data_IF_035418088573
#
_entry.id   IF_035418088573
#
_cell.length_a   1.000
_cell.length_b   1.000
_cell.length_c   1.000
_cell.angle_alpha   90.00
_cell.angle_beta   90.00
_cell.angle_gamma   90.00
#
_symmetry.space_group_name_H-M   'P 1'
#
loop_
_entity.id
_entity.type
_entity.pdbx_description
1 polymer ?
#
# COMPACT_ATOMS: atom_id res chain seq x y z
N UNK A 1 -12.62 -1.19 -9.07
CA UNK A 1 -13.60 -2.20 -8.94
C UNK A 1 -13.92 -2.20 -7.60
N UNK A 2 -15.66 -2.62 -7.80
CA UNK A 2 -16.30 -2.88 -6.36
C UNK A 2 -16.23 -4.62 -6.53
N UNK A 3 -15.68 -5.40 -5.03
CA UNK A 3 -15.65 -6.82 -4.80
C UNK A 3 -16.84 -6.85 -4.48
N UNK A 4 -17.41 -8.69 -4.34
CA UNK A 4 -18.18 -8.90 -2.94
C UNK A 4 -17.37 -8.89 -1.75
N UNK A 5 -18.30 -9.36 -0.80
CA UNK A 5 -17.68 -9.43 0.83
C UNK A 5 -16.61 -10.63 1.01
N UNK A 6 -17.16 -11.53 0.33
CA UNK A 6 -17.04 -13.01 0.37
C UNK A 6 -15.80 -13.13 -0.55
N UNK A 7 -15.42 -12.30 -1.42
CA UNK A 7 -14.36 -12.39 -2.71
C UNK A 7 -13.37 -12.88 -1.57
N UNK A 8 -12.17 -13.38 -2.24
CA UNK A 8 -11.06 -13.87 -1.95
C UNK A 8 -9.96 -12.93 -1.32
N UNK A 9 -9.63 -11.83 -1.84
CA UNK A 9 -9.08 -10.30 -2.00
C UNK A 9 -9.57 -9.52 -0.61
N UNK A 10 -11.60 -9.49 -0.31
CA UNK A 10 -11.75 -8.83 0.97
C UNK A 10 -11.71 -10.06 2.04
N UNK A 11 -11.68 -11.31 1.68
CA UNK A 11 -11.66 -12.19 3.27
C UNK A 11 -9.79 -11.72 3.73
N UNK A 12 -8.66 -11.92 2.72
CA UNK A 12 -7.46 -11.61 2.81
C UNK A 12 -7.07 -10.20 3.50
N UNK A 13 -7.74 -9.58 3.24
CA UNK A 13 -8.04 -8.34 3.69
C UNK A 13 -8.53 -7.83 5.36
N UNK A 14 -9.34 -8.52 5.33
CA UNK A 14 -10.13 -8.64 6.77
C UNK A 14 -9.89 -9.62 7.75
N UNK A 15 -8.70 -10.72 7.22
CA UNK A 15 -7.76 -11.44 8.46
C UNK A 15 -6.95 -10.87 9.33
N UNK A 16 -7.57 -11.52 10.55
CA UNK A 16 -6.88 -10.96 11.83
C UNK A 16 -5.23 -10.83 11.80
N UNK A 17 -4.83 -10.12 12.81
CA UNK A 17 -3.08 -10.18 12.62
C UNK A 17 -2.60 -11.42 13.30
N UNK A 18 -3.65 -12.39 13.83
CA UNK A 18 -3.42 -13.47 14.71
C UNK A 18 -3.44 -14.67 13.69
N UNK A 19 -4.16 -15.03 12.88
CA UNK A 19 -4.15 -15.46 11.82
C UNK A 19 -3.11 -15.60 10.24
N UNK A 20 -3.10 -14.07 10.30
CA UNK A 20 -1.43 -14.02 9.48
C UNK A 20 -0.49 -14.61 9.75
N UNK A 21 0.04 -14.26 11.33
CA UNK A 21 0.76 -14.99 12.44
C UNK A 21 0.67 -16.53 11.70
N UNK A 22 -0.43 -16.88 12.79
CA UNK A 22 -0.88 -18.72 12.70
C UNK A 22 -0.40 -18.92 11.38
N UNK A 23 -1.04 -18.86 10.10
CA UNK A 23 -0.48 -19.73 9.02
C UNK A 23 0.59 -19.16 8.37
N UNK A 24 1.14 -17.82 9.02
CA UNK A 24 2.60 -17.42 8.56
C UNK A 24 3.99 -18.96 9.55
N UNK A 25 3.66 -19.38 10.02
CA UNK A 25 4.11 -20.14 10.83
C UNK A 25 3.91 -22.29 10.96
N UNK A 26 2.41 -21.87 10.34
CA UNK A 26 2.22 -23.32 10.10
C UNK A 26 2.28 -23.64 8.72
N UNK A 27 2.52 -22.77 7.20
CA UNK A 27 2.40 -23.49 6.33
C UNK A 27 3.23 -23.15 5.38
N UNK A 28 4.44 -22.28 5.62
CA UNK A 28 5.63 -21.68 5.22
C UNK A 28 6.58 -22.71 4.92
N UNK A 29 6.54 -23.24 3.75
CA UNK A 29 7.28 -24.25 2.98
C UNK A 29 8.93 -23.79 2.50
N UNK A 30 8.78 -22.48 2.77
CA UNK A 30 10.28 -21.82 2.73
C UNK A 30 10.89 -21.93 1.05
N UNK A 31 10.06 -21.65 0.15
CA UNK A 31 10.08 -22.25 -1.97
C UNK A 31 10.66 -20.80 -2.17
N UNK A 32 11.00 -19.80 -1.13
CA UNK A 32 11.56 -18.52 -1.90
C UNK A 32 11.57 -17.37 -2.57
N UNK A 33 10.27 -17.80 -3.26
CA UNK A 33 9.73 -17.53 -4.64
C UNK A 33 9.09 -16.02 -3.96
N UNK A 34 8.37 -15.63 -2.88
CA UNK A 34 8.25 -14.76 -2.19
C UNK A 34 9.66 -13.25 -2.21
N UNK A 35 10.47 -13.72 -2.14
CA UNK A 35 12.12 -12.95 -2.24
C UNK A 35 12.47 -12.52 -3.65
N UNK A 36 12.15 -13.74 -4.35
CA UNK A 36 12.66 -13.85 -6.11
C UNK A 36 12.00 -13.13 -6.98
N UNK A 37 10.62 -12.74 -6.38
CA UNK A 37 9.67 -12.27 -7.18
C UNK A 37 9.28 -10.85 -6.70
N UNK A 38 9.62 -10.35 -4.95
CA UNK A 38 10.01 -9.02 -4.97
C UNK A 38 10.53 -7.76 -5.76
N UNK A 39 9.65 -7.12 -6.08
CA UNK A 39 10.40 -6.01 -7.13
C UNK A 39 11.30 -4.85 -6.33
N UNK A 40 11.04 -5.06 -4.95
CA UNK A 40 12.84 -4.47 -4.19
C UNK A 40 13.76 -5.05 -3.88
N UNK A 41 13.56 -6.39 -3.80
CA UNK A 41 14.69 -6.96 -3.93
C UNK A 41 15.32 -7.59 -5.31
N UNK A 42 14.53 -7.33 -6.20
CA UNK A 42 14.87 -7.58 -7.66
C UNK A 42 16.04 -6.05 -8.04
N UNK A 43 15.28 -5.32 -7.19
CA UNK A 43 16.15 -4.03 -7.80
C UNK A 43 17.66 -3.69 -6.84
N UNK A 44 17.88 -4.44 -5.95
CA UNK A 44 18.97 -4.41 -5.02
C UNK A 44 18.88 -3.91 -4.06
N UNK A 45 17.32 -4.19 -3.05
CA UNK A 45 17.50 -3.73 -1.65
C UNK A 45 17.33 -5.68 -1.36
N UNK A 46 17.95 -4.86 0.07
CA UNK A 46 18.06 -6.27 0.96
C UNK A 46 16.66 -6.49 1.70
N UNK A 47 15.71 -6.96 0.62
CA UNK A 47 14.99 -7.38 1.82
C UNK A 47 14.28 -8.68 1.36
N UNK A 48 14.61 -9.87 2.03
CA UNK A 48 13.88 -11.11 1.84
C UNK A 48 12.84 -11.26 2.46
N UNK A 49 11.41 -11.10 2.10
CA UNK A 49 10.24 -11.41 2.97
C UNK A 49 10.26 -13.21 3.29
N UNK A 50 11.21 -13.97 2.91
CA UNK A 50 10.89 -15.15 3.28
C UNK A 50 11.72 -15.84 4.47
N UNK A 51 12.58 -14.75 4.88
CA UNK A 51 13.39 -14.70 5.97
C UNK A 51 12.38 -14.08 7.21
N UNK A 52 11.90 -12.56 6.80
CA UNK A 52 10.83 -12.34 7.87
C UNK A 52 9.88 -13.14 8.07
N UNK A 53 8.99 -13.89 7.20
CA UNK A 53 8.11 -15.15 7.23
C UNK A 53 8.78 -15.98 8.27
N UNK A 54 10.03 -16.39 7.90
CA UNK A 54 10.70 -17.21 9.08
C UNK A 54 10.86 -16.82 9.80
N UNK A 55 11.06 -15.87 10.47
CA UNK A 55 11.85 -15.12 12.00
C UNK A 55 9.90 -15.07 12.63
N UNK A 56 9.41 -15.09 12.30
CA UNK A 56 7.88 -15.60 13.38
C UNK A 56 7.50 -16.68 13.74
N UNK A 57 8.62 -17.62 13.16
CA UNK A 57 8.86 -19.15 14.22
C UNK A 57 10.11 -19.62 14.44
N UNK A 58 10.94 -18.32 14.21
CA UNK A 58 12.12 -18.76 15.12
C UNK A 58 13.00 -17.47 16.01
N UNK A 59 12.16 -17.16 16.80
CA UNK A 59 12.60 -15.85 17.74
C UNK A 59 14.01 -15.83 17.73
N UNK A 60 14.70 -16.43 17.82
CA UNK A 60 16.01 -16.29 17.93
C UNK A 60 17.03 -16.35 16.60
N UNK A 61 16.54 -16.75 15.65
CA UNK A 61 17.13 -16.22 14.13
C UNK A 61 16.98 -15.06 13.05
N UNK A 62 16.22 -14.46 13.85
CA UNK A 62 16.34 -12.84 12.76
C UNK A 62 16.95 -11.71 12.89
N UNK A 63 18.26 -11.88 12.05
CA UNK A 63 18.77 -10.85 12.15
C UNK A 63 18.55 -9.68 12.31
N UNK A 64 18.71 -8.92 12.88
CA UNK A 64 17.98 -7.22 13.11
C UNK A 64 18.08 -6.31 11.85
N UNK A 65 19.18 -6.37 10.68
CA UNK A 65 19.28 -5.98 9.82
C UNK A 65 18.85 -6.65 8.60
N UNK A 66 17.90 -8.24 8.98
CA UNK A 66 16.77 -8.41 8.12
C UNK A 66 15.47 -7.83 8.66
N UNK A 67 14.93 -7.91 10.01
CA UNK A 67 13.58 -7.14 10.35
C UNK A 67 13.43 -5.74 9.76
N UNK A 68 14.57 -4.77 9.97
CA UNK A 68 14.65 -3.53 9.69
C UNK A 68 14.30 -3.45 8.18
N UNK A 69 14.94 -4.04 7.34
CA UNK A 69 14.54 -4.59 5.86
C UNK A 69 13.20 -4.02 5.29
N UNK A 70 12.49 -4.41 6.28
CA UNK A 70 10.74 -4.56 6.43
C UNK A 70 10.25 -3.02 5.83
N UNK A 71 10.87 -2.25 6.59
CA UNK A 71 11.32 -0.76 6.11
C UNK A 71 11.12 -0.68 4.82
N UNK A 72 11.74 -0.95 4.00
CA UNK A 72 12.17 -0.69 2.43
C UNK A 72 10.74 -1.48 1.59
N UNK A 73 10.15 -2.49 2.26
CA UNK A 73 8.53 -2.73 1.66
C UNK A 73 7.89 -1.73 0.61
N UNK A 74 7.54 -2.10 -0.56
CA UNK A 74 6.78 -0.93 -1.09
C UNK A 74 5.01 -1.58 -1.06
N UNK A 75 5.05 -2.35 -0.23
CA UNK A 75 3.44 -2.99 -0.23
C UNK A 75 3.15 -3.64 -1.08
N UNK A 76 3.16 -3.97 -2.49
CA UNK A 76 2.78 -3.65 -3.52
C UNK A 76 1.98 -5.22 -3.65
N UNK A 77 2.52 -6.26 -2.83
CA UNK A 77 1.09 -7.35 -2.38
C UNK A 77 1.71 -8.30 -3.47
N UNK A 78 2.40 -8.46 -4.05
CA UNK A 78 3.47 -9.52 -5.37
C UNK A 78 3.55 -10.73 -4.37
N UNK A 79 4.59 -10.81 -3.29
CA UNK A 79 5.11 -11.58 -2.20
C UNK A 79 3.67 -12.42 -1.94
N UNK A 80 1.87 -12.07 -1.53
CA UNK A 80 1.04 -12.74 -1.57
C UNK A 80 0.17 -12.88 -2.54
N UNK A 81 -0.13 -12.10 -3.15
CA UNK A 81 -0.48 -11.96 -4.65
C UNK A 81 -0.58 -13.33 -5.44
N UNK A 82 0.56 -13.15 -5.69
CA UNK A 82 1.40 -13.76 -6.57
C UNK A 82 2.34 -15.19 -6.36
N UNK A 83 3.77 -14.50 -5.65
CA UNK A 83 4.57 -15.23 -5.58
C UNK A 83 4.17 -16.79 -4.75
N UNK A 84 3.62 -16.20 -3.47
CA UNK A 84 3.46 -17.78 -2.18
C UNK A 84 2.26 -18.58 -2.76
N UNK A 85 2.95 -20.22 -2.38
CA UNK A 85 2.18 -21.06 -3.24
C UNK A 85 0.90 -21.33 -2.17
N UNK A 86 1.35 -21.24 -0.70
CA UNK A 86 0.60 -21.48 0.05
C UNK A 86 -0.46 -20.22 0.80
N UNK A 87 -0.67 -19.40 0.18
CA UNK A 87 -1.35 -18.07 0.66
C UNK A 87 -0.96 -17.41 1.79
N UNK A 88 0.48 -17.22 1.92
CA UNK A 88 0.92 -16.60 3.43
C UNK A 88 0.76 -15.01 2.92
N UNK A 89 0.78 -14.14 3.79
CA UNK A 89 0.90 -12.65 3.25
C UNK A 89 2.43 -11.63 3.75
N UNK A 90 3.10 -12.08 2.89
CA UNK A 90 4.53 -11.52 4.07
C UNK A 90 4.27 -10.08 3.91
N UNK A 91 3.54 -9.37 3.18
CA UNK A 91 3.52 -8.06 2.78
C UNK A 91 2.76 -7.36 4.33
N UNK A 92 1.79 -8.29 4.78
CA UNK A 92 1.04 -7.69 5.71
C UNK A 92 2.19 -8.31 7.35
N UNK A 93 3.33 -9.11 7.24
CA UNK A 93 4.30 -8.80 7.56
C UNK A 93 4.80 -7.70 8.02
N UNK A 94 5.06 -7.78 6.54
CA UNK A 94 6.12 -6.55 6.64
C UNK A 94 5.43 -5.13 7.15
N UNK A 95 4.12 -4.77 7.06
CA UNK A 95 2.98 -4.39 7.27
C UNK A 95 3.21 -3.87 8.88
N UNK A 96 3.36 -4.92 9.67
CA UNK A 96 3.19 -4.48 10.94
C UNK A 96 4.36 -4.59 11.58
N UNK A 97 5.52 -4.98 11.45
CA UNK A 97 7.00 -4.74 11.66
C UNK A 97 7.24 -3.33 11.37
N UNK A 98 6.98 -2.72 10.08
CA UNK A 98 6.84 -1.58 9.98
C UNK A 98 6.16 -0.15 11.29
N UNK A 99 5.07 -0.89 11.25
CA UNK A 99 4.33 -0.18 12.68
C UNK A 99 5.22 0.04 13.87
N UNK A 100 5.94 -1.26 14.21
CA UNK A 100 6.54 -1.19 15.46
C UNK A 100 7.96 -0.26 15.07
N UNK A 101 8.44 -1.01 14.12
CA UNK A 101 9.83 -0.24 13.89
C UNK A 101 9.47 1.41 14.07
N UNK A 102 8.92 2.00 13.03
CA UNK A 102 8.49 3.28 13.32
C UNK A 102 8.21 4.20 14.58
N UNK A 103 7.72 3.04 15.24
CA UNK A 103 7.49 3.55 17.32
C UNK A 103 8.65 3.59 17.29
N UNK A 104 9.38 2.62 17.09
CA UNK A 104 11.01 3.16 17.84
C UNK A 104 11.95 3.73 17.44
N UNK A 105 11.42 4.71 16.27
CA UNK A 105 12.35 5.14 15.89
C UNK A 105 13.60 4.68 14.56
N UNK A 106 13.23 3.66 14.40
CA UNK A 106 14.17 2.44 13.31
C UNK A 106 14.41 3.06 11.88
N UNK A 107 15.91 3.16 11.35
CA UNK A 107 15.46 3.83 10.37
C UNK A 107 16.56 2.36 9.76
N UNK A 108 16.61 2.54 8.66
CA UNK A 108 16.89 1.14 7.24
C UNK A 108 18.07 2.14 6.95
N UNK A 109 19.81 1.84 7.32
CA UNK A 109 20.31 1.88 6.68
C UNK A 109 21.52 1.31 6.20
N UNK A 110 20.88 -0.22 5.28
CA UNK A 110 21.39 -1.24 4.76
C UNK A 110 22.02 -0.70 3.21
N UNK A 111 22.06 -1.27 2.99
CA UNK A 111 23.31 -0.97 1.55
C UNK A 111 21.93 -1.62 0.05
N UNK A 112 22.49 -0.51 -0.68
CA UNK A 112 21.58 -1.21 -2.04
C UNK A 112 22.66 -1.84 -3.04
N UNK A 113 22.46 -2.83 -3.66
CA UNK A 113 23.06 -3.62 -4.34
C UNK A 113 22.48 -3.42 -5.61
N UNK A 114 23.48 -3.72 -7.14
CA UNK A 114 22.90 -3.90 -8.43
C UNK A 114 21.77 -4.59 -8.29
N UNK A 115 21.04 -4.58 -9.22
CA UNK A 115 19.71 -4.96 -10.22
C UNK A 115 20.02 -6.81 -10.00
N UNK A 116 19.05 -7.83 -9.50
CA UNK A 116 19.18 -8.89 -9.58
C UNK A 116 19.50 -9.11 -11.72
N UNK A 117 20.44 -10.03 -12.21
CA UNK A 117 20.53 -10.25 -13.55
C UNK A 117 19.25 -10.94 -14.61
N UNK A 118 18.75 -11.42 -13.54
CA UNK A 118 17.34 -12.49 -14.12
C UNK A 118 15.99 -11.45 -13.70
N UNK A 119 16.38 -10.31 -13.58
CA UNK A 119 15.26 -9.17 -13.57
C UNK A 119 13.75 -9.46 -14.14
N UNK A 120 14.65 -9.57 -15.81
CA UNK A 120 13.02 -9.55 -17.03
C UNK A 120 12.51 -10.71 -16.67
N UNK A 121 12.94 -11.63 -16.32
CA UNK A 121 12.88 -13.01 -16.51
C UNK A 121 12.02 -13.25 -15.37
N UNK A 122 11.22 -12.59 -14.13
CA UNK A 122 10.69 -12.60 -13.01
C UNK A 122 9.88 -11.75 -13.11
N UNK A 123 8.98 -11.17 -14.11
CA UNK A 123 7.62 -10.17 -14.08
C UNK A 123 6.86 -10.89 -14.51
N UNK A 124 5.62 -10.24 -13.54
CA UNK A 124 4.26 -10.97 -13.20
C UNK A 124 3.01 -10.31 -14.15
N UNK A 125 3.13 -12.10 -14.94
CA UNK A 125 2.17 -12.02 -16.53
C UNK A 125 0.78 -11.52 -15.41
N UNK A 126 0.65 -10.37 -16.21
CA UNK A 126 -0.80 -9.43 -15.59
C UNK A 126 -1.86 -10.13 -16.06
N UNK A 127 -2.05 -11.21 -17.10
CA UNK A 127 -3.15 -11.84 -17.28
C UNK A 127 -3.67 -13.08 -16.38
N UNK A 128 -2.37 -13.31 -15.88
CA UNK A 128 -2.63 -14.52 -14.74
C UNK A 128 -3.01 -14.19 -13.54
N UNK A 129 -1.96 -12.88 -13.29
CA UNK A 129 -2.63 -12.34 -12.06
C UNK A 129 -3.85 -12.22 -11.67
N UNK A 130 -4.57 -11.51 -13.06
CA UNK A 130 -6.00 -10.89 -13.21
C UNK A 130 -6.55 -12.39 -12.67
N UNK A 131 -6.37 -13.79 -13.64
CA UNK A 131 -6.88 -15.28 -12.92
C UNK A 131 -6.73 -15.57 -11.53
N UNK A 132 -5.72 -15.47 -11.71
CA UNK A 132 -5.23 -16.14 -9.95
C UNK A 132 -5.76 -15.70 -8.63
N UNK A 133 -6.38 -14.01 -9.22
CA UNK A 133 -6.76 -12.54 -8.19
C UNK A 133 -8.44 -12.91 -8.36
N UNK A 134 -8.92 -13.75 -8.82
CA UNK A 134 -10.47 -14.16 -9.62
C UNK A 134 -11.09 -12.69 -9.59
N UNK A 135 -10.50 -11.78 -10.59
CA UNK A 135 -11.29 -10.27 -10.88
C UNK A 135 -11.09 -10.29 -11.89
N UNK A 136 -11.26 -11.71 -13.20
CA UNK A 136 -11.35 -11.64 -14.53
C UNK A 136 -12.36 -10.99 -14.86
N UNK A 137 -13.89 -11.20 -14.48
CA UNK A 137 -15.27 -11.01 -14.41
C UNK A 137 -15.33 -9.43 -14.17
N UNK A 138 -14.42 -8.87 -13.45
CA UNK A 138 -14.03 -7.07 -13.48
C UNK A 138 -13.57 -6.45 -14.19
N UNK A 139 -12.25 -7.29 -15.43
CA UNK A 139 -11.75 -6.52 -15.78
C UNK A 139 -12.31 -6.12 -17.15
N UNK A 140 -13.52 -4.79 -17.07
CA UNK A 140 -13.97 -4.38 -18.26
C UNK A 140 -13.73 -3.04 -18.47
N UNK A 141 -14.07 -2.51 -19.65
CA UNK A 141 -13.44 -1.28 -19.88
C UNK A 141 -14.77 -0.05 -19.65
N UNK A 142 -13.91 0.95 -19.01
CA UNK A 142 -14.98 2.10 -18.03
C UNK A 142 -14.47 2.81 -19.38
N UNK A 143 -15.48 3.61 -20.04
CA UNK A 143 -14.62 4.40 -21.29
C UNK A 143 -15.28 5.89 -20.37
N UNK A 144 -14.52 6.90 -20.20
CA UNK A 144 -14.92 8.06 -20.05
C UNK A 144 -16.45 8.74 -20.43
N UNK A 145 -16.87 8.99 -19.43
CA UNK A 145 -17.95 9.46 -19.62
C UNK A 145 -18.30 11.38 -19.11
N UNK A 146 -18.46 12.22 -20.11
CA UNK A 146 -18.38 13.33 -19.72
C UNK A 146 -20.07 13.65 -18.89
N UNK A 147 -20.15 13.85 -17.66
CA UNK A 147 -20.84 13.63 -16.89
C UNK A 147 -20.95 14.66 -15.62
N UNK A 148 -21.98 15.85 -15.57
CA UNK A 148 -21.62 16.82 -14.94
C UNK A 148 -22.59 16.12 -13.50
N UNK A 149 -22.29 15.78 -12.30
CA UNK A 149 -23.18 15.84 -11.09
C UNK A 149 -22.86 17.18 -10.18
N UNK A 150 -24.35 17.51 -10.44
CA UNK A 150 -24.67 18.45 -9.14
C UNK A 150 -24.56 18.26 -7.96
N UNK A 151 -24.13 18.67 -7.25
CA UNK A 151 -23.75 18.15 -6.21
C UNK A 151 -23.98 19.32 -5.29
N UNK A 152 -25.05 19.15 -4.47
CA UNK A 152 -26.11 20.13 -3.33
C UNK A 152 -24.53 20.73 -2.41
N UNK A 153 -23.80 19.40 -1.77
CA UNK A 153 -23.03 20.08 -1.10
C UNK A 153 -21.94 19.54 -1.19
N UNK A 154 -20.54 19.96 -0.73
CA UNK A 154 -19.37 18.59 -0.86
C UNK A 154 -18.71 18.87 0.74
N UNK A 155 -18.09 17.81 1.01
CA UNK A 155 -16.96 18.37 2.21
C UNK A 155 -15.64 18.25 1.63
N UNK A 156 -14.93 18.82 1.40
CA UNK A 156 -13.48 18.91 1.96
C UNK A 156 -12.80 18.66 3.16
N UNK A 157 -11.88 17.90 2.80
CA UNK A 157 -10.81 17.39 4.21
C UNK A 157 -9.54 18.08 3.67
N UNK A 158 -9.06 19.16 4.74
CA UNK A 158 -8.14 19.39 4.69
C UNK A 158 -6.90 18.71 4.57
N UNK A 159 -6.50 18.21 4.37
CA UNK A 159 -5.55 16.55 4.47
C UNK A 159 -5.71 15.66 3.63
N UNK A 160 -5.81 15.36 2.46
CA UNK A 160 -6.19 14.62 1.24
C UNK A 160 -4.46 13.72 0.96
N UNK A 161 -3.73 14.17 1.79
CA UNK A 161 -2.30 13.71 1.45
C UNK A 161 -1.22 13.10 2.81
N UNK A 162 -0.14 12.45 2.51
CA UNK A 162 0.66 12.57 3.31
C UNK A 162 1.47 13.52 3.64
N UNK A 163 1.07 14.86 3.66
CA UNK A 163 1.90 16.14 3.40
C UNK A 163 0.98 16.91 4.38
N UNK A 164 1.54 17.92 4.73
CA UNK A 164 1.04 19.10 5.68
C UNK A 164 -0.63 19.27 5.70
N UNK A 165 -1.66 19.12 6.45
CA UNK A 165 -2.88 19.98 6.01
C UNK A 165 -2.92 20.93 5.46
N UNK A 166 -4.18 21.51 4.94
CA UNK A 166 -3.75 22.68 4.38
C UNK A 166 -4.54 23.56 5.42
N UNK A 167 -4.21 24.90 5.25
CA UNK A 167 -5.07 25.71 6.47
C UNK A 167 -6.03 26.95 5.32
N UNK A 168 -7.45 26.39 6.29
CA UNK A 168 -8.26 27.42 5.54
C UNK A 168 -7.87 29.08 5.47
N UNK A 169 -8.48 29.32 4.37
CA UNK A 169 -7.95 31.04 3.83
C UNK A 169 -9.66 31.55 3.92
N UNK A 170 -10.52 30.69 4.07
CA UNK A 170 -12.41 31.55 3.96
C UNK A 170 -12.89 31.01 5.45
N UNK A 171 -13.76 31.66 5.86
CA UNK A 171 -14.66 31.56 7.22
C UNK A 171 -16.01 31.15 6.58
N UNK A 172 -16.61 30.39 7.58
CA UNK A 172 -18.31 30.20 7.96
C UNK A 172 -18.73 31.53 7.16
N UNK A 173 -19.88 31.28 6.36
CA UNK A 173 -20.59 32.40 5.96
C UNK A 173 -20.04 33.34 4.58
N UNK A 174 -19.19 32.56 3.83
CA UNK A 174 -18.62 33.20 3.20
C UNK A 174 -18.79 32.48 1.59
N UNK A 175 -19.62 33.51 0.54
CA UNK A 175 -19.58 32.83 -0.68
C UNK A 175 -18.08 32.20 -1.30
N UNK A 176 -18.14 31.46 -1.91
CA UNK A 176 -16.90 30.56 -2.88
C UNK A 176 -17.35 30.54 -4.17
N UNK A 177 -16.41 30.76 -5.10
CA UNK A 177 -16.78 29.49 -6.52
C UNK A 177 -16.00 28.74 -6.78
N UNK A 178 -16.51 27.98 -8.05
CA UNK A 178 -15.71 26.83 -8.22
C UNK A 178 -14.37 27.45 -8.59
N UNK A 179 -12.84 26.19 -8.43
CA UNK A 179 -12.11 26.97 -8.59
C UNK A 179 -11.65 28.16 -7.77
N UNK A 180 -12.70 28.60 -6.92
CA UNK A 180 -11.42 29.30 -6.06
C UNK A 180 -10.76 29.10 -4.75
N UNK A 181 -9.26 29.41 -4.32
CA UNK A 181 -8.64 29.09 -3.21
C UNK A 181 -9.06 29.14 -2.25
N UNK A 182 -9.24 27.93 -1.09
CA UNK A 182 -10.07 27.82 -0.07
C UNK A 182 -9.36 27.22 1.05
N UNK A 183 -7.99 26.73 0.83
CA UNK A 183 -7.11 26.97 1.95
C UNK A 183 -6.11 26.56 0.92
N UNK A 184 -4.77 27.00 2.57
CA UNK A 184 -3.50 27.32 1.50
C UNK A 184 -2.28 26.13 2.41
N UNK A 185 -1.12 26.14 1.48
CA UNK A 185 -0.21 25.57 2.60
C UNK A 185 0.25 26.44 3.97
N UNK A 186 0.24 26.03 4.81
CA UNK A 186 2.00 26.21 5.45
C UNK A 186 2.92 26.82 4.76
N UNK A 187 3.64 28.04 5.03
CA UNK A 187 5.26 28.57 4.81
C UNK A 187 5.45 27.31 4.84
N UNK A 188 6.63 26.85 3.78
CA UNK A 188 7.73 25.95 4.03
C UNK A 188 7.04 24.50 3.96
N UNK A 189 6.30 24.37 3.90
CA UNK A 189 5.41 22.98 4.31
C UNK A 189 5.42 22.10 2.90
N UNK A 190 5.72 21.17 3.22
CA UNK A 190 5.15 20.51 1.73
C UNK A 190 3.57 19.53 1.79
N UNK A 191 2.87 20.13 0.85
CA UNK A 191 1.32 19.98 0.62
C UNK A 191 0.43 20.35 -0.46
N UNK A 192 -0.66 20.57 -1.06
CA UNK A 192 -1.27 20.89 -1.95
C UNK A 192 -2.34 21.78 -1.35
N UNK A 193 -2.47 22.73 -2.31
CA UNK A 193 -3.92 24.08 -2.03
C UNK A 193 -5.28 23.22 -2.47
N UNK A 194 -6.16 23.68 -1.63
CA UNK A 194 -7.42 23.00 -1.77
C UNK A 194 -8.38 24.33 -2.48
N UNK A 195 -8.63 23.58 -3.23
CA UNK A 195 -10.33 24.91 -4.26
C UNK A 195 -11.50 24.33 -3.95
N UNK A 196 -12.90 25.78 -3.87
CA UNK A 196 -13.69 24.84 -3.55
C UNK A 196 -14.18 24.14 -5.54
N UNK A 197 -14.90 22.89 -5.28
CA UNK A 197 -15.39 21.96 -5.56
C UNK A 197 -16.56 22.18 -6.65
N UNK A 198 -17.22 23.46 -6.15
CA UNK A 198 -18.59 23.60 -6.50
C UNK A 198 -18.83 25.61 -6.39
N UNK A 199 -19.59 26.02 -6.47
CA UNK A 199 -19.64 27.68 -6.23
C UNK A 199 -21.07 27.11 -4.69
N UNK A 200 -20.79 27.68 -4.11
CA UNK A 200 -21.39 27.43 -2.45
C UNK A 200 -21.11 28.60 -1.77
N UNK A 201 -21.50 28.47 -0.47
CA UNK A 201 -21.59 28.58 1.04
C UNK A 201 -20.70 28.39 1.73
N UNK A 202 -19.30 28.78 2.21
CA UNK A 202 -18.83 28.09 3.51
C UNK A 202 -19.79 27.92 4.68
N UNK A 203 -19.89 26.73 5.71
CA UNK A 203 -20.83 26.06 6.25
C UNK A 203 -19.86 26.12 7.82
#
# INVERSE_FOLDING_TARGET
IVLPEDHILIRRRRASERSVLETARTTCEQCLLCTELCPRHIIGHELPPHLIVRSVNYHHFGQPSTLLSALTCSECAVCEAWACPVDISPMRLNQMLKVQLRKEGARYTGPLHPADPMAEHRLVPVSRLIAKLDIAAYNRKAPLVEAVYPAARVVLPLRQHVGAPAQPCVQPGEVVRQGQLIADIPPEALGARLHASIDGLVE
#
